data_IF_635967868598
#
_entry.id   IF_635967868598
#
_cell.length_a   1.000
_cell.length_b   1.000
_cell.length_c   1.000
_cell.angle_alpha   90.00
_cell.angle_beta   90.00
_cell.angle_gamma   90.00
#
_symmetry.space_group_name_H-M   'P 1'
#
loop_
_entity.id
_entity.type
_entity.pdbx_description
1 polymer ?
#
# COMPACT_ATOMS: atom_id res chain seq x y z
N UNK A 1 24.05 13.19 -1.64
CA UNK A 1 23.27 13.94 -0.49
C UNK A 1 21.66 13.24 -0.69
N UNK A 2 21.16 13.69 -1.62
CA UNK A 2 20.03 13.12 -1.74
C UNK A 2 19.76 11.54 -2.37
N UNK A 3 20.58 10.76 -2.73
CA UNK A 3 21.31 9.51 -2.62
C UNK A 3 20.53 8.56 -1.33
N UNK A 4 21.13 9.34 -0.09
CA UNK A 4 21.24 8.92 1.10
C UNK A 4 19.50 9.04 1.83
N UNK A 5 19.52 10.29 1.24
CA UNK A 5 18.10 10.46 1.48
C UNK A 5 16.60 9.38 1.45
N UNK A 6 17.09 9.52 -0.16
CA UNK A 6 16.04 7.99 -0.44
C UNK A 6 16.38 6.70 -0.08
N UNK A 7 17.76 6.29 0.04
CA UNK A 7 18.03 5.40 0.79
C UNK A 7 16.96 5.19 1.98
N UNK A 8 17.49 6.02 3.00
CA UNK A 8 16.91 6.04 4.24
C UNK A 8 15.06 6.13 4.32
N UNK A 9 14.53 6.82 3.47
CA UNK A 9 13.09 6.98 3.33
C UNK A 9 12.68 4.95 3.23
N UNK A 10 13.42 4.53 1.75
CA UNK A 10 12.82 3.34 1.61
C UNK A 10 13.07 2.19 2.51
N UNK A 11 13.97 2.52 3.39
CA UNK A 11 14.34 1.35 4.37
C UNK A 11 13.54 1.75 5.51
N UNK A 12 13.07 2.96 5.86
CA UNK A 12 11.94 3.35 6.58
C UNK A 12 10.75 2.71 6.36
N UNK A 13 10.29 2.74 5.37
CA UNK A 13 9.20 2.50 5.11
C UNK A 13 9.25 0.84 5.07
N UNK A 14 10.22 -0.13 4.75
CA UNK A 14 10.36 -1.53 4.59
C UNK A 14 10.20 -1.75 6.02
N UNK A 15 10.82 -1.52 6.69
CA UNK A 15 10.96 -1.75 8.19
C UNK A 15 9.58 -1.57 9.10
N UNK A 16 8.70 0.10 9.06
CA UNK A 16 7.40 0.16 9.09
C UNK A 16 6.47 0.35 8.16
N UNK A 17 6.27 -0.42 7.87
CA UNK A 17 4.85 -0.12 6.38
C UNK A 17 3.87 0.69 6.88
N UNK A 18 3.37 1.85 6.30
CA UNK A 18 2.60 2.48 6.91
C UNK A 18 1.32 1.71 5.97
N UNK A 19 0.32 2.29 6.76
CA UNK A 19 -1.11 1.45 6.28
C UNK A 19 -1.03 -0.19 5.68
N UNK A 20 -0.60 -1.39 7.11
CA UNK A 20 -0.83 -2.54 6.67
C UNK A 20 -1.61 -2.98 7.39
N UNK A 21 -2.23 -3.97 6.43
CA UNK A 21 -3.42 -4.98 7.30
C UNK A 21 -4.70 -5.31 6.12
N UNK A 22 -5.61 -5.15 6.53
CA UNK A 22 -6.67 -5.00 5.60
C UNK A 22 -7.88 -3.95 6.31
N UNK A 23 -8.58 -3.77 5.72
CA UNK A 23 -9.85 -2.89 5.59
C UNK A 23 -11.06 -3.76 6.21
N UNK A 24 -11.64 -3.35 7.27
CA UNK A 24 -12.63 -4.51 7.43
C UNK A 24 -13.78 -3.63 7.31
N UNK A 25 -14.08 -2.67 6.49
CA UNK A 25 -15.15 -2.15 6.17
C UNK A 25 -15.63 -2.91 4.86
N UNK A 26 -17.14 -3.34 4.83
CA UNK A 26 -18.13 -3.95 3.66
C UNK A 26 -17.91 -2.99 2.87
N UNK A 27 -17.66 -2.00 2.33
CA UNK A 27 -17.94 -1.22 1.31
C UNK A 27 -16.58 -1.05 1.00
N UNK A 28 -15.42 -1.41 1.46
CA UNK A 28 -14.45 -1.77 1.07
C UNK A 28 -13.83 -2.42 -0.16
N UNK A 29 -13.34 -1.39 -1.11
CA UNK A 29 -12.90 -2.18 -2.78
C UNK A 29 -11.60 -3.26 -2.00
N UNK A 30 -11.69 -4.12 -2.74
CA UNK A 30 -10.40 -4.92 -2.37
C UNK A 30 -9.82 -5.55 -4.26
N UNK A 31 -8.72 -5.63 -4.12
CA UNK A 31 -7.57 -5.52 -5.10
C UNK A 31 -6.33 -6.61 -5.37
N UNK A 32 -6.48 -7.78 -5.65
CA UNK A 32 -5.36 -8.59 -5.28
C UNK A 32 -4.17 -8.11 -6.78
N UNK A 33 -3.16 -7.69 -6.54
CA UNK A 33 -1.94 -7.73 -7.18
C UNK A 33 -1.21 -8.95 -7.30
N UNK A 34 -0.46 -9.16 -8.78
CA UNK A 34 1.08 -9.97 -8.56
C UNK A 34 1.62 -9.48 -9.63
N UNK A 35 2.61 -9.32 -9.44
CA UNK A 35 3.82 -8.88 -10.21
C UNK A 35 4.42 -10.78 -11.02
N UNK A 36 4.18 -10.99 -11.85
CA UNK A 36 5.22 -12.33 -12.60
C UNK A 36 6.27 -12.63 -12.69
N UNK A 37 6.98 -11.33 -12.89
CA UNK A 37 8.51 -11.20 -13.04
C UNK A 37 9.24 -11.69 -11.84
N UNK A 38 8.58 -11.03 -10.90
CA UNK A 38 9.60 -10.66 -9.06
C UNK A 38 8.73 -11.72 -8.34
N UNK A 39 7.60 -12.18 -8.72
CA UNK A 39 6.41 -13.18 -7.85
C UNK A 39 5.94 -12.20 -6.95
N UNK A 40 5.82 -10.92 -6.91
CA UNK A 40 5.47 -10.14 -5.40
C UNK A 40 3.53 -10.10 -5.42
N UNK A 41 3.39 -10.30 -4.66
CA UNK A 41 1.76 -10.26 -4.50
C UNK A 41 1.47 -9.25 -3.39
N UNK A 42 0.33 -8.31 -3.96
CA UNK A 42 -0.08 -7.56 -2.88
C UNK A 42 -1.20 -7.39 -2.83
N UNK A 43 -2.09 -7.07 -2.22
CA UNK A 43 -4.00 -7.19 -1.68
C UNK A 43 -3.96 -5.58 -1.11
N UNK A 44 -4.45 -5.00 -2.25
CA UNK A 44 -4.91 -3.44 -1.94
C UNK A 44 -6.57 -3.20 -1.30
N UNK A 45 -6.66 -2.56 -0.20
CA UNK A 45 -7.72 -2.15 0.47
C UNK A 45 -8.05 -0.87 0.08
N UNK A 46 -9.22 -0.61 -0.68
CA UNK A 46 -9.35 1.61 -0.71
C UNK A 46 -11.13 1.64 -0.51
N UNK A 47 -11.51 2.56 0.24
CA UNK A 47 -12.87 3.16 0.06
C UNK A 47 -13.01 4.14 -0.46
N UNK A 48 -13.71 3.95 -1.24
CA UNK A 48 -13.70 5.15 -2.03
C UNK A 48 -15.53 6.33 -1.31
N UNK A 49 -15.83 7.19 -1.78
CA UNK A 49 -16.69 7.88 -1.53
C UNK A 49 -16.55 9.78 -2.32
N UNK A 50 -17.36 9.69 -3.18
CA UNK A 50 -17.75 10.16 -4.05
C UNK A 50 -16.55 10.73 -4.89
N UNK A 51 -15.62 10.08 -5.32
CA UNK A 51 -14.41 9.52 -6.54
C UNK A 51 -13.14 10.62 -5.61
N UNK A 52 -13.16 10.50 -4.39
CA UNK A 52 -11.83 10.48 -3.17
C UNK A 52 -12.02 9.49 -2.46
N UNK A 53 -10.68 9.11 -2.43
CA UNK A 53 -9.99 7.89 -1.44
C UNK A 53 -10.26 8.33 -0.06
N UNK A 54 -10.88 7.99 0.86
CA UNK A 54 -10.78 8.12 2.04
C UNK A 54 -10.50 7.29 3.13
N UNK A 55 -10.17 6.22 2.59
CA UNK A 55 -8.81 5.15 3.44
C UNK A 55 -8.40 4.39 2.41
N UNK A 56 -7.44 3.50 2.45
CA UNK A 56 -6.02 2.47 1.77
C UNK A 56 -4.83 1.87 2.90
N UNK A 57 -5.36 0.66 2.52
CA UNK A 57 -4.38 -0.28 3.32
C UNK A 57 -3.98 -1.25 1.84
#
# INVERSE_FOLDING_TARGET
MLERLYRQTIMDHYKQPRNYGKLTDDDAIVLPYKNPTCGDVMILYMLLQDDCIQDQI
#
